data_IF_696417775686
#
_entry.id   IF_696417775686
#
_cell.length_a   1.000
_cell.length_b   1.000
_cell.length_c   1.000
_cell.angle_alpha   90.00
_cell.angle_beta   90.00
_cell.angle_gamma   90.00
#
_symmetry.space_group_name_H-M   'P 1'
#
loop_
_entity.id
_entity.type
_entity.pdbx_description
1 polymer ?
#
# COMPACT_ATOMS: atom_id res chain seq x y z
N UNK A 1 -27.49 -4.82 -6.70
CA UNK A 1 -26.12 -4.18 -7.34
C UNK A 1 -25.09 -5.03 -7.93
N UNK A 2 -24.77 -5.58 -8.50
CA UNK A 2 -23.02 -6.30 -8.91
C UNK A 2 -22.05 -5.06 -8.43
N UNK A 3 -21.50 -5.34 -7.82
CA UNK A 3 -20.19 -4.54 -7.44
C UNK A 3 -18.97 -5.03 -8.80
N UNK A 4 -19.28 -3.85 -9.53
CA UNK A 4 -18.43 -4.39 -10.54
C UNK A 4 -16.71 -4.30 -10.93
N UNK A 5 -16.39 -4.48 -9.21
CA UNK A 5 -14.93 -3.81 -8.89
C UNK A 5 -14.02 -4.21 -9.97
N UNK A 6 -14.15 -5.42 -10.35
CA UNK A 6 -13.09 -6.06 -11.61
C UNK A 6 -12.53 -5.12 -12.55
N UNK A 7 -14.53 -4.49 -13.28
CA UNK A 7 -14.16 -3.56 -14.59
C UNK A 7 -13.56 -2.43 -14.49
N UNK A 8 -14.19 -1.53 -13.15
CA UNK A 8 -13.34 -0.92 -11.93
C UNK A 8 -11.79 -0.70 -12.49
N UNK A 9 -11.06 -2.10 -11.43
CA UNK A 9 -9.69 -2.30 -11.38
C UNK A 9 -8.91 -2.49 -13.12
N UNK A 10 -9.60 -3.07 -13.68
CA UNK A 10 -9.15 -2.88 -15.40
C UNK A 10 -9.28 -1.67 -16.01
N UNK A 11 -9.71 -0.95 -16.00
CA UNK A 11 -10.24 0.36 -16.69
C UNK A 11 -8.49 1.40 -15.88
N UNK A 12 -8.58 1.30 -14.58
CA UNK A 12 -7.68 1.83 -13.99
C UNK A 12 -6.37 1.31 -14.61
N UNK A 13 -6.05 0.05 -13.94
CA UNK A 13 -5.07 -0.79 -14.81
C UNK A 13 -4.35 -0.40 -16.45
N UNK A 14 -5.91 -0.05 -17.30
CA UNK A 14 -5.64 0.19 -18.94
C UNK A 14 -5.04 1.69 -18.73
N UNK A 15 -5.72 2.72 -18.07
CA UNK A 15 -4.82 3.84 -18.21
C UNK A 15 -3.93 3.98 -17.35
N UNK A 16 -3.58 3.64 -16.59
CA UNK A 16 -1.95 3.36 -15.75
C UNK A 16 -0.64 3.02 -16.58
N UNK A 17 -1.44 1.89 -17.59
CA UNK A 17 -0.09 1.26 -18.24
C UNK A 17 -0.26 2.10 -19.94
N UNK A 18 -1.46 2.82 -20.44
CA UNK A 18 -1.39 4.08 -21.37
C UNK A 18 0.05 4.64 -21.00
N UNK A 19 -0.07 5.34 -19.79
CA UNK A 19 0.48 6.01 -19.42
C UNK A 19 1.85 5.89 -19.48
N UNK A 20 1.80 4.88 -18.24
CA UNK A 20 3.44 4.29 -18.08
C UNK A 20 4.25 3.94 -19.68
N UNK A 21 3.48 3.28 -20.53
CA UNK A 21 4.36 2.95 -22.24
C UNK A 21 4.41 4.08 -23.24
N UNK A 22 3.06 4.97 -23.26
CA UNK A 22 3.26 5.90 -24.22
C UNK A 22 3.04 5.46 -25.47
N UNK A 23 3.23 3.71 -25.39
CA UNK A 23 2.78 3.46 -26.99
C UNK A 23 4.07 2.55 -27.27
N UNK A 24 5.32 3.17 -26.23
CA UNK A 24 6.58 2.26 -26.29
C UNK A 24 6.62 0.65 -26.63
N UNK A 25 7.40 -0.19 -27.07
CA UNK A 25 7.30 -1.39 -26.67
C UNK A 25 8.02 -1.94 -25.74
N UNK A 26 9.41 -1.22 -25.22
CA UNK A 26 10.26 -0.76 -24.54
C UNK A 26 10.53 0.15 -23.41
N UNK A 27 10.00 0.16 -22.19
CA UNK A 27 10.02 1.48 -21.29
C UNK A 27 11.54 1.34 -19.98
N UNK A 28 12.34 2.24 -20.58
CA UNK A 28 13.35 2.48 -19.25
C UNK A 28 12.62 2.85 -17.95
N UNK A 29 13.02 2.35 -16.82
CA UNK A 29 13.19 2.38 -15.50
C UNK A 29 13.03 3.66 -14.86
N UNK A 30 13.85 4.74 -15.31
CA UNK A 30 14.15 6.13 -14.72
C UNK A 30 13.09 7.01 -15.77
N UNK A 31 12.51 6.30 -17.29
CA UNK A 31 11.40 7.11 -17.56
C UNK A 31 10.27 6.30 -16.74
N UNK A 32 9.49 5.60 -16.19
CA UNK A 32 8.71 5.62 -15.29
C UNK A 32 8.91 6.55 -13.76
N UNK A 33 10.21 6.35 -12.83
CA UNK A 33 9.98 6.93 -11.89
C UNK A 33 10.56 8.90 -11.90
N UNK A 34 10.56 8.95 -13.55
CA UNK A 34 10.90 10.54 -13.85
C UNK A 34 9.38 10.92 -13.87
N UNK A 35 8.50 10.14 -14.10
CA UNK A 35 6.71 10.31 -14.15
C UNK A 35 6.04 10.46 -12.91
N UNK A 36 5.16 11.20 -12.53
CA UNK A 36 4.52 10.75 -11.60
C UNK A 36 3.38 10.34 -11.46
N UNK A 37 3.72 8.62 -10.88
CA UNK A 37 2.21 7.70 -10.53
C UNK A 37 2.05 7.42 -9.17
N UNK A 38 1.48 6.27 -8.68
CA UNK A 38 0.98 6.15 -7.45
C UNK A 38 2.15 5.57 -6.98
N UNK A 39 2.16 5.69 -5.60
CA UNK A 39 3.92 5.07 -5.20
C UNK A 39 3.70 3.74 -4.89
N UNK A 40 2.51 3.01 -4.39
CA UNK A 40 2.09 1.54 -5.17
C UNK A 40 2.53 0.98 -6.58
N UNK A 41 2.16 1.56 -7.57
CA UNK A 41 3.01 1.11 -8.75
C UNK A 41 4.51 1.70 -8.66
N UNK A 42 5.12 2.95 -8.04
CA UNK A 42 6.35 2.99 -8.30
C UNK A 42 7.43 2.04 -7.28
N UNK A 43 7.07 1.49 -6.59
CA UNK A 43 7.64 0.59 -5.55
C UNK A 43 7.37 -0.84 -6.20
N UNK A 44 6.08 -1.25 -6.69
CA UNK A 44 6.11 -2.52 -7.83
C UNK A 44 7.21 -2.43 -8.94
N UNK A 45 7.16 -1.70 -9.12
CA UNK A 45 8.77 -1.74 -10.38
C UNK A 45 10.13 -1.54 -9.91
N UNK A 46 10.09 -0.82 -8.95
CA UNK A 46 11.52 -1.16 -8.32
C UNK A 46 11.87 -2.02 -7.70
N UNK A 47 10.55 -2.66 -7.38
CA UNK A 47 11.23 -4.17 -6.23
C UNK A 47 11.21 -5.00 -7.53
N UNK A 48 10.88 -5.03 -8.73
CA UNK A 48 10.72 -5.97 -10.22
C UNK A 48 11.83 -5.93 -10.50
N UNK A 49 12.62 -4.34 -10.91
CA UNK A 49 13.70 -3.88 -11.42
C UNK A 49 14.98 -4.67 -10.49
N UNK A 50 15.07 -4.67 -9.31
CA UNK A 50 16.13 -5.49 -8.08
C UNK A 50 16.38 -6.54 -8.20
N UNK A 51 14.76 -7.35 -8.36
CA UNK A 51 15.03 -8.64 -8.49
C UNK A 51 15.20 -9.26 -9.91
N UNK A 52 15.13 -8.66 -11.02
CA UNK A 52 15.33 -9.02 -12.45
C UNK A 52 17.03 -8.85 -12.00
N UNK A 53 17.30 -7.50 -11.88
CA UNK A 53 19.00 -7.41 -10.95
C UNK A 53 19.63 -8.74 -10.30
N UNK A 54 18.98 -8.86 -9.32
CA UNK A 54 19.50 -10.13 -8.30
C UNK A 54 19.46 -11.67 -8.95
N UNK A 55 18.25 -11.58 -9.86
CA UNK A 55 17.90 -13.45 -10.97
C UNK A 55 19.16 -13.32 -11.74
N UNK A 56 19.37 -12.14 -12.57
CA UNK A 56 20.00 -12.39 -13.92
C UNK A 56 21.55 -12.18 -13.76
N UNK A 57 22.09 -11.38 -11.91
CA UNK A 57 23.46 -11.27 -11.44
C UNK A 57 24.29 -10.84 -12.94
N UNK A 58 23.61 -9.70 -13.13
CA UNK A 58 24.70 -9.19 -14.36
C UNK A 58 26.41 -8.77 -14.41
N UNK A 59 26.18 -8.84 -12.85
CA UNK A 59 27.72 -8.26 -12.62
C UNK A 59 28.22 -8.76 -11.54
N UNK A 60 29.40 -9.97 -12.23
CA UNK A 60 30.38 -11.05 -10.80
C UNK A 60 31.63 -10.45 -10.58
N UNK A 61 31.51 -9.86 -9.14
CA UNK A 61 32.70 -9.49 -8.67
C UNK A 61 33.38 -10.70 -8.34
N UNK A 62 34.27 -11.44 -8.71
CA UNK A 62 34.74 -12.21 -8.48
C UNK A 62 36.10 -11.55 -7.58
N UNK A 63 35.97 -12.39 -6.04
CA UNK A 63 37.41 -11.81 -4.98
C UNK A 63 39.00 -12.72 -5.38
N UNK A 64 39.81 -12.25 -5.78
CA UNK A 64 40.62 -13.22 -6.29
C UNK A 64 41.67 -12.38 -4.99
N UNK A 65 41.32 -11.88 -3.54
CA UNK A 65 42.23 -12.15 -2.85
C UNK A 65 43.58 -10.61 -3.09
N UNK A 66 43.33 -10.06 -3.92
CA UNK A 66 44.04 -8.95 -4.52
C UNK A 66 43.54 -7.78 -4.23
N UNK A 67 42.21 -7.10 -4.05
CA UNK A 67 41.57 -6.80 -3.47
C UNK A 67 40.64 -6.24 -2.36
N UNK A 68 40.72 -5.75 -1.61
CA UNK A 68 39.60 -5.45 -0.36
C UNK A 68 37.98 -5.20 -1.00
N UNK A 69 37.66 -6.30 -0.68
CA UNK A 69 36.17 -6.09 -0.98
C UNK A 69 35.31 -5.62 0.15
N UNK A 70 36.36 -5.99 1.38
CA UNK A 70 35.11 -5.54 2.44
C UNK A 70 35.38 -3.74 2.98
N UNK A 71 36.14 -2.97 1.88
CA UNK A 71 36.46 -1.66 2.17
C UNK A 71 35.27 -1.05 1.74
N UNK A 72 35.00 0.15 3.13
CA UNK A 72 33.94 0.72 2.64
C UNK A 72 33.34 1.80 1.25
N UNK A 73 34.53 2.07 0.87
CA UNK A 73 34.35 2.80 -0.26
C UNK A 73 33.95 1.93 -1.74
N UNK A 74 35.08 0.79 -1.79
CA UNK A 74 34.38 -0.44 -2.61
C UNK A 74 33.32 -0.82 -2.45
N UNK A 75 32.72 -1.18 -1.10
CA UNK A 75 31.40 -1.27 -1.04
C UNK A 75 30.30 -0.20 -1.45
N UNK A 76 30.53 0.85 -1.33
CA UNK A 76 29.55 2.39 -1.56
C UNK A 76 29.71 2.22 -3.20
N UNK A 77 31.29 2.01 -3.71
CA UNK A 77 30.69 2.15 -5.27
C UNK A 77 30.41 1.17 -6.11
N UNK A 78 30.47 -0.55 -5.39
CA UNK A 78 29.28 -1.76 -5.94
C UNK A 78 27.89 -1.09 -5.86
N UNK A 79 27.44 -0.72 -4.54
CA UNK A 79 25.88 -0.25 -4.21
C UNK A 79 25.73 0.57 -5.74
N UNK A 80 26.67 1.58 -5.70
CA UNK A 80 26.28 2.77 -6.70
C UNK A 80 26.11 2.26 -8.11
N UNK A 81 26.94 1.44 -8.61
CA UNK A 81 26.68 0.75 -9.88
C UNK A 81 25.51 -0.18 -9.92
N UNK A 82 25.12 -0.80 -8.94
CA UNK A 82 24.09 -1.98 -8.42
C UNK A 82 22.71 -0.87 -8.70
N UNK A 83 22.99 -0.34 -8.01
CA UNK A 83 21.90 1.22 -8.22
C UNK A 83 21.53 1.69 -9.52
N UNK A 84 22.85 1.83 -9.99
CA UNK A 84 22.87 2.22 -11.62
C UNK A 84 22.58 1.29 -12.88
N UNK A 85 22.79 -0.06 -12.82
CA UNK A 85 22.04 -0.58 -13.40
C UNK A 85 20.70 -1.51 -13.10
N UNK A 86 20.27 -1.05 -11.94
CA UNK A 86 19.02 -0.90 -11.61
C UNK A 86 17.68 0.08 -12.30
N UNK A 87 18.64 1.18 -12.33
CA UNK A 87 18.07 2.44 -12.87
C UNK A 87 17.88 2.63 -14.01
N UNK A 88 18.68 1.51 -14.89
CA UNK A 88 18.86 1.41 -16.55
C UNK A 88 18.09 0.25 -16.52
N UNK A 89 17.41 -0.81 -15.98
CA UNK A 89 16.63 -2.01 -16.02
C UNK A 89 15.16 -1.37 -17.29
N UNK A 90 15.49 -2.15 -18.27
CA UNK A 90 14.28 -1.96 -19.71
C UNK A 90 13.29 -2.91 -19.17
N UNK A 91 12.07 -2.88 -19.22
CA UNK A 91 10.51 -3.49 -19.02
C UNK A 91 10.29 -3.53 -20.68
N UNK A 92 9.45 -5.05 -20.95
CA UNK A 92 9.25 -5.23 -21.77
C UNK A 92 6.98 -4.60 -21.64
N UNK A 93 6.51 -4.23 -22.71
CA UNK A 93 5.44 -4.61 -22.45
C UNK A 93 4.36 -4.96 -21.48
N UNK A 94 4.75 -6.47 -21.68
CA UNK A 94 3.82 -7.18 -21.03
C UNK A 94 4.18 -7.29 -19.50
N UNK A 95 5.38 -6.67 -18.88
CA UNK A 95 5.98 -6.91 -17.62
C UNK A 95 5.29 -5.67 -16.81
N UNK A 96 5.26 -4.40 -17.69
CA UNK A 96 4.57 -3.41 -17.19
C UNK A 96 3.08 -3.53 -17.15
N UNK A 97 2.51 -4.08 -17.95
CA UNK A 97 0.64 -4.39 -18.10
C UNK A 97 0.67 -5.34 -16.83
N UNK A 98 1.47 -6.17 -16.19
CA UNK A 98 1.14 -6.87 -15.39
C UNK A 98 1.99 -6.04 -14.19
N UNK A 99 2.58 -5.08 -13.83
CA UNK A 99 3.04 -4.71 -12.67
C UNK A 99 1.51 -3.45 -12.29
N UNK A 100 1.17 -2.85 -13.62
CA UNK A 100 -0.11 -1.76 -13.74
C UNK A 100 -1.47 -2.60 -12.93
N UNK A 101 -1.62 -3.72 -13.66
CA UNK A 101 -3.02 -4.72 -12.76
C UNK A 101 -2.37 -5.21 -11.25
N UNK A 102 -1.25 -5.69 -10.79
CA UNK A 102 -0.64 -5.88 -9.21
C UNK A 102 -0.92 -4.68 -8.66
N UNK A 103 -0.36 -3.86 -8.95
CA UNK A 103 -0.16 -2.01 -8.43
C UNK A 103 -1.74 -1.53 -7.91
N UNK A 104 -2.83 -1.84 -9.32
CA UNK A 104 -3.62 -1.12 -9.53
C UNK A 104 -4.96 -2.48 -8.36
N UNK A 105 -4.95 -3.47 -8.69
CA UNK A 105 -5.49 -4.74 -7.43
C UNK A 105 -5.26 -4.38 -5.89
N UNK A 106 -3.93 -4.28 -6.15
CA UNK A 106 -3.33 -4.28 -4.28
C UNK A 106 -4.25 -2.68 -3.87
N UNK A 107 -3.71 -1.80 -4.70
CA UNK A 107 -4.07 -0.56 -3.73
C UNK A 107 -5.36 -0.49 -3.89
N UNK A 108 -6.34 -0.94 -4.79
CA UNK A 108 -8.08 -0.65 -4.89
C UNK A 108 -8.36 -1.28 -3.79
N UNK A 109 -7.70 -3.08 -3.63
CA UNK A 109 -8.53 -3.39 -2.55
C UNK A 109 -8.12 -3.27 -1.44
N UNK A 110 -6.58 -2.77 -1.10
CA UNK A 110 -6.36 -1.52 0.83
C UNK A 110 -7.17 -0.72 1.06
N UNK A 111 -7.75 0.31 -0.55
CA UNK A 111 -8.78 1.18 -0.12
C UNK A 111 -10.10 1.20 0.30
N UNK A 112 -10.47 0.02 -0.51
CA UNK A 112 -12.29 -0.48 -0.87
C UNK A 112 -12.12 -2.15 0.08
N UNK A 113 -11.37 -2.09 0.62
CA UNK A 113 -11.52 -3.50 2.02
C UNK A 113 -10.67 -4.27 2.58
N UNK A 114 -9.94 -3.46 3.44
CA UNK A 114 -8.56 -3.25 3.67
C UNK A 114 -8.08 -4.73 5.02
N UNK A 115 -9.73 -5.04 5.21
CA UNK A 115 -9.17 -6.27 6.47
C UNK A 115 -9.09 -7.44 5.45
N UNK A 116 -9.68 -7.53 4.56
CA UNK A 116 -9.83 -8.96 3.70
C UNK A 116 -8.77 -8.52 2.84
N UNK A 117 -7.95 -7.25 2.26
CA UNK A 117 -6.62 -6.91 1.30
C UNK A 117 -5.72 -7.35 2.11
N UNK A 118 -5.28 -7.43 3.58
CA UNK A 118 -4.23 -7.04 4.12
C UNK A 118 -4.21 -8.76 4.79
N UNK A 119 -5.67 -9.47 5.04
CA UNK A 119 -5.28 -10.93 5.62
C UNK A 119 -5.06 -11.62 4.26
N UNK A 120 -5.38 -11.26 2.70
CA UNK A 120 -5.26 -11.80 1.71
C UNK A 120 -3.31 -11.83 1.13
N UNK A 121 -2.96 -10.42 1.37
CA UNK A 121 -1.31 -10.35 1.75
C UNK A 121 -0.65 -10.69 2.46
N UNK A 122 -1.07 -10.78 4.15
CA UNK A 122 0.05 -11.59 4.98
C UNK A 122 0.03 -12.65 4.84
N UNK A 123 -1.29 -13.72 4.46
CA UNK A 123 -1.31 -15.04 4.73
C UNK A 123 -1.27 -15.68 3.46
N UNK A 124 -1.24 -15.11 2.27
CA UNK A 124 -0.66 -15.74 1.05
C UNK A 124 0.05 -16.56 0.68
N UNK A 125 0.93 -16.98 1.36
CA UNK A 125 2.11 -18.25 1.34
C UNK A 125 2.15 -18.87 2.46
N UNK A 126 1.47 -18.47 3.65
CA UNK A 126 1.78 -19.28 5.21
C UNK A 126 0.02 -18.79 5.77
N UNK A 127 -0.16 -19.79 6.51
CA UNK A 127 -0.89 -19.33 7.67
C UNK A 127 -0.39 -19.09 9.09
N UNK A 128 0.65 -18.62 9.22
CA UNK A 128 1.61 -17.84 10.27
C UNK A 128 2.61 -16.74 9.63
N UNK A 129 2.79 -15.70 10.17
CA UNK A 129 3.68 -14.86 9.88
C UNK A 129 4.40 -14.13 11.57
N UNK A 130 5.34 -13.91 11.38
CA UNK A 130 5.93 -12.98 12.87
C UNK A 130 5.63 -12.11 12.88
N UNK A 131 5.80 -11.45 13.75
CA UNK A 131 5.17 -9.59 14.10
C UNK A 131 6.04 -8.79 13.61
N UNK A 132 6.93 -8.95 13.25
CA UNK A 132 8.28 -7.69 12.52
C UNK A 132 7.97 -8.17 11.11
N UNK A 133 7.66 -9.00 10.52
CA UNK A 133 7.01 -9.06 9.14
C UNK A 133 5.91 -8.58 9.44
N UNK A 134 4.82 -8.66 9.65
CA UNK A 134 4.07 -8.56 9.63
C UNK A 134 3.83 -6.50 9.61
N UNK A 135 4.53 -5.66 10.87
CA UNK A 135 4.35 -4.95 11.28
C UNK A 135 5.35 -3.91 10.11
N UNK A 136 6.33 -4.65 9.54
CA UNK A 136 7.46 -4.02 8.01
C UNK A 136 6.06 -3.87 7.34
N UNK A 137 5.46 -5.06 6.95
CA UNK A 137 4.52 -5.20 5.31
C UNK A 137 3.66 -3.78 5.75
N UNK A 138 2.84 -3.43 6.85
CA UNK A 138 1.74 -2.48 7.25
C UNK A 138 2.50 -1.29 6.95
N UNK A 139 3.58 -0.98 7.51
CA UNK A 139 4.50 0.24 7.59
C UNK A 139 4.77 1.23 6.24
N UNK A 140 4.44 0.16 4.76
CA UNK A 140 4.63 0.54 3.54
C UNK A 140 3.39 0.84 3.12
N UNK A 141 2.07 0.62 3.58
CA UNK A 141 1.20 0.77 3.60
C UNK A 141 0.61 2.82 3.95
N UNK A 142 1.86 3.30 4.69
CA UNK A 142 1.38 4.44 5.66
C UNK A 142 0.01 4.46 6.48
N UNK A 143 0.78 5.12 7.65
CA UNK A 143 0.13 5.33 8.94
C UNK A 143 -0.96 6.70 8.52
N UNK A 144 -1.54 7.19 7.27
CA UNK A 144 -2.22 7.67 7.16
C UNK A 144 -3.79 6.93 7.24
N UNK A 145 -4.25 5.52 6.83
CA UNK A 145 -5.05 5.04 7.05
C UNK A 145 -5.34 4.76 8.01
N UNK A 146 -7.00 4.90 8.66
CA UNK A 146 -7.13 4.97 10.00
C UNK A 146 -7.13 3.16 10.62
N UNK A 147 -7.53 2.24 9.47
CA UNK A 147 -7.34 0.56 10.29
C UNK A 147 -6.22 0.39 10.21
N UNK A 148 -5.32 0.69 9.18
CA UNK A 148 -3.47 0.30 9.16
C UNK A 148 -3.39 0.70 10.49
N UNK A 149 -2.97 2.46 11.01
CA UNK A 149 -3.03 2.57 11.50
C UNK A 149 -3.31 2.51 13.18
N UNK A 150 -4.57 1.79 13.00
CA UNK A 150 -5.29 1.28 14.42
C UNK A 150 -4.64 -0.49 14.73
N UNK A 151 -4.29 -1.09 13.42
CA UNK A 151 -3.98 -2.25 13.60
C UNK A 151 -2.37 -2.23 13.79
N UNK A 152 -1.58 -1.65 13.33
CA UNK A 152 -0.29 -1.28 13.92
C UNK A 152 -0.31 -1.26 15.24
N UNK A 153 -0.85 -0.31 15.90
CA UNK A 153 -0.77 -0.25 17.68
C UNK A 153 -1.54 -0.87 18.29
N UNK A 154 -2.17 -2.05 17.49
CA UNK A 154 -2.50 -3.00 18.30
C UNK A 154 -1.35 -4.19 17.96
N UNK A 155 -0.74 -4.84 16.85
CA UNK A 155 0.03 -5.84 16.40
C UNK A 155 1.24 -5.37 17.62
N UNK A 156 2.00 -4.08 17.94
CA UNK A 156 3.23 -3.87 18.61
C UNK A 156 2.43 -3.86 20.06
N UNK A 157 1.35 -3.95 20.64
CA UNK A 157 1.72 -4.22 22.07
C UNK A 157 0.61 -5.55 22.49
N UNK A 158 0.61 -6.49 21.37
CA UNK A 158 0.33 -7.72 21.48
C UNK A 158 1.79 -8.40 21.61
N UNK A 159 2.01 -9.28 22.72
CA UNK A 159 2.71 -10.30 23.44
C UNK A 159 3.05 -11.31 22.63
N UNK A 160 2.77 -11.82 21.52
CA UNK A 160 2.97 -12.63 20.58
C UNK A 160 3.84 -12.33 19.09
N UNK A 161 4.86 -13.26 19.20
CA UNK A 161 6.35 -13.34 18.27
C UNK A 161 5.47 -13.45 16.85
N UNK A 162 4.50 -14.58 16.96
CA UNK A 162 3.96 -14.83 15.47
C UNK A 162 2.33 -14.65 15.73
N UNK A 163 1.47 -14.45 14.68
CA UNK A 163 0.40 -13.97 14.29
C UNK A 163 -0.05 -14.93 13.62
N UNK A 164 -1.25 -15.86 13.32
CA UNK A 164 -1.85 -17.06 12.54
C UNK A 164 -2.89 -16.02 12.06
N UNK A 165 -3.28 -16.49 10.48
CA UNK A 165 -4.95 -16.12 9.85
C UNK A 165 -5.77 -15.73 10.81
N UNK A 166 -6.48 -16.90 11.65
CA UNK A 166 -7.44 -16.86 11.58
C UNK A 166 -7.36 -15.89 13.57
N UNK A 167 -6.31 -15.92 14.62
CA UNK A 167 -6.12 -14.88 14.91
C UNK A 167 -5.64 -13.60 14.46
N UNK A 168 -5.67 -13.37 12.81
CA UNK A 168 -5.77 -11.98 12.65
C UNK A 168 -7.18 -11.61 12.45
N UNK A 169 -7.68 -12.65 11.73
CA UNK A 169 -9.45 -12.12 11.31
C UNK A 169 -9.82 -11.41 12.51
N UNK A 170 -9.85 -12.72 13.65
CA UNK A 170 -11.03 -12.43 14.98
C UNK A 170 -10.54 -11.10 15.80
N UNK A 171 -8.99 -10.40 15.46
CA UNK A 171 -8.53 -8.98 16.10
C UNK A 171 -8.77 -8.04 14.91
N UNK A 172 -9.07 -8.55 14.22
CA UNK A 172 -9.03 -7.35 13.08
C UNK A 172 -10.61 -6.68 12.74
N UNK A 173 -11.33 -7.43 13.02
CA UNK A 173 -12.67 -7.22 12.72
C UNK A 173 -13.33 -6.39 13.86
N UNK A 174 -13.03 -6.48 15.07
CA UNK A 174 -13.56 -5.67 16.07
C UNK A 174 -12.89 -4.36 16.21
N UNK A 175 -11.36 -4.07 15.64
CA UNK A 175 -10.95 -2.79 15.18
C UNK A 175 -11.63 -2.18 14.37
N UNK A 176 -11.87 -2.58 13.07
CA UNK A 176 -12.42 -2.25 12.28
C UNK A 176 -14.26 -1.38 12.79
N UNK A 177 -14.50 -2.55 13.15
CA UNK A 177 -16.09 -1.98 13.67
C UNK A 177 -15.52 -0.88 14.79
N UNK A 178 -14.56 -1.12 15.40
CA UNK A 178 -14.39 0.32 16.30
C UNK A 178 -13.84 1.47 15.78
N UNK A 179 -13.42 1.60 14.95
CA UNK A 179 -12.70 3.09 14.16
C UNK A 179 -14.18 3.75 13.92
N UNK A 180 -14.98 2.90 12.86
CA UNK A 180 -16.25 3.44 12.20
C UNK A 180 -17.59 3.70 13.34
N UNK A 181 -17.77 2.69 14.20
CA UNK A 181 -18.13 3.49 15.91
C UNK A 181 -17.79 4.82 16.40
N UNK A 182 -16.88 5.00 16.78
CA UNK A 182 -16.22 6.11 17.33
C UNK A 182 -16.10 7.71 16.16
N UNK A 183 -15.76 7.75 14.88
CA UNK A 183 -15.59 8.22 14.23
C UNK A 183 -16.10 8.08 12.76
N UNK A 184 -17.16 7.60 12.32
CA UNK A 184 -17.89 6.58 11.17
C UNK A 184 -17.62 8.06 9.99
N UNK A 185 -17.71 9.05 10.16
CA UNK A 185 -17.99 10.31 9.02
C UNK A 185 -16.29 10.36 8.65
N UNK A 186 -15.74 10.75 9.29
CA UNK A 186 -14.23 11.45 8.99
C UNK A 186 -13.47 9.73 8.84
N UNK A 187 -13.40 8.88 9.12
CA UNK A 187 -12.83 7.72 8.76
C UNK A 187 -13.26 7.40 7.93
N UNK A 188 -14.30 7.63 7.01
CA UNK A 188 -14.85 7.43 5.76
C UNK A 188 -14.35 8.49 4.83
N UNK A 189 -14.38 9.24 5.28
CA UNK A 189 -13.90 10.69 4.34
C UNK A 189 -12.36 10.23 3.49
N UNK A 190 -11.80 9.95 5.11
CA UNK A 190 -10.48 9.25 4.97
C UNK A 190 -9.78 8.41 3.96
N UNK A 191 -10.86 7.68 4.31
CA UNK A 191 -10.44 6.47 2.91
C UNK A 191 -11.31 7.06 1.55
N UNK A 192 -12.26 7.53 1.93
CA UNK A 192 -12.74 8.17 0.16
C UNK A 192 -11.44 9.55 -0.53
N UNK A 193 -10.68 9.89 0.45
CA UNK A 193 -9.86 10.82 -0.13
C UNK A 193 -8.77 10.40 -0.69
N UNK A 194 -8.53 8.93 0.39
CA UNK A 194 -7.06 8.29 -0.31
C UNK A 194 -7.38 7.74 -1.47
N UNK A 195 -8.29 7.41 -1.86
CA UNK A 195 -9.19 6.40 -3.50
C UNK A 195 -9.10 7.57 -3.93
N UNK A 196 -9.82 8.97 -4.00
CA UNK A 196 -9.80 10.11 -4.78
C UNK A 196 -8.09 10.22 -5.09
N UNK A 197 -7.46 10.58 -4.72
CA UNK A 197 -6.34 10.66 -4.84
C UNK A 197 -5.41 9.47 -5.11
N UNK A 198 -5.78 8.43 -5.26
CA UNK A 198 -5.39 7.51 -5.86
C UNK A 198 -5.58 7.47 -7.39
N UNK A 199 -6.99 7.48 -7.82
CA UNK A 199 -7.04 7.96 -8.77
C UNK A 199 -7.36 8.61 -9.75
N UNK A 200 -6.71 10.17 -9.09
CA UNK A 200 -5.91 10.99 -9.53
C UNK A 200 -4.79 11.01 -9.78
N UNK A 201 -3.52 10.12 -9.22
CA UNK A 201 -2.52 9.88 -9.40
C UNK A 201 -2.75 9.00 -10.87
N UNK A 202 -3.28 7.83 -10.91
CA UNK A 202 -3.95 7.03 -12.34
C UNK A 202 -4.23 7.91 -13.28
N UNK A 203 -4.78 8.73 -13.33
CA UNK A 203 -5.29 8.96 -14.11
C UNK A 203 -4.73 10.25 -14.77
N UNK A 204 -4.01 11.06 -13.71
CA UNK A 204 -3.34 12.42 -14.04
C UNK A 204 -4.23 13.65 -13.95
N UNK A 205 -5.40 13.68 -13.84
CA UNK A 205 -6.47 14.38 -13.41
C UNK A 205 -6.25 14.82 -12.24
N UNK A 206 -7.52 16.02 -11.64
CA UNK A 206 -7.49 16.37 -10.52
C UNK A 206 -9.00 16.36 -10.18
N UNK A 207 -9.84 15.33 -10.74
CA UNK A 207 -11.02 15.27 -10.17
C UNK A 207 -11.63 14.45 -8.80
N UNK A 208 -11.86 15.70 -7.74
CA UNK A 208 -11.92 15.01 -6.67
C UNK A 208 -13.42 14.33 -6.29
N UNK A 209 -13.61 13.33 -7.34
CA UNK A 209 -14.57 12.86 -7.23
C UNK A 209 -14.64 11.13 -7.27
N UNK A 210 -15.52 10.02 -6.67
CA UNK A 210 -15.29 9.09 -6.55
C UNK A 210 -16.65 8.15 -7.21
N UNK A 211 -16.56 7.32 -8.02
CA UNK A 211 -18.24 6.79 -8.49
C UNK A 211 -18.64 6.15 -7.21
N UNK A 212 -20.44 6.40 -7.23
CA UNK A 212 -21.32 5.70 -6.30
C UNK A 212 -21.41 4.13 -6.20
N UNK A 213 -20.62 3.39 -7.17
CA UNK A 213 -20.89 2.03 -6.80
C UNK A 213 -19.74 1.98 -6.25
N UNK A 214 -18.26 2.73 -6.19
CA UNK A 214 -17.43 2.17 -5.31
C UNK A 214 -17.52 3.05 -3.91
N UNK A 215 -18.19 4.04 -3.33
CA UNK A 215 -18.60 4.38 -2.38
C UNK A 215 -19.79 3.16 -1.77
N UNK A 216 -20.94 3.02 -2.57
CA UNK A 216 -21.64 2.00 -1.96
C UNK A 216 -20.93 0.14 -1.31
N UNK A 217 -20.17 0.61 -2.33
CA UNK A 217 -19.01 -1.24 -2.01
C UNK A 217 -18.39 -0.70 -0.95
N UNK A 218 -17.36 0.34 -0.59
CA UNK A 218 -16.69 0.76 0.30
C UNK A 218 -17.63 0.48 1.62
N UNK A 219 -18.95 1.52 1.66
CA UNK A 219 -19.67 1.19 2.70
C UNK A 219 -19.96 -0.15 3.07
N UNK A 220 -20.36 -0.78 2.16
CA UNK A 220 -20.98 -2.38 2.53
C UNK A 220 -19.45 -3.10 3.33
N UNK A 221 -18.25 -3.17 2.96
CA UNK A 221 -17.23 -3.88 3.53
C UNK A 221 -17.20 -3.20 4.72
N UNK A 222 -17.37 -1.96 5.42
CA UNK A 222 -17.29 -1.69 6.75
C UNK A 222 -18.45 -1.87 7.73
N UNK A 223 -19.60 -3.21 6.74
CA UNK A 223 -20.81 -3.22 7.33
C UNK A 223 -21.66 -1.91 8.21
N UNK A 224 -21.39 -1.06 7.42
CA UNK A 224 -22.07 0.63 7.48
C UNK A 224 -23.73 0.49 6.82
N UNK A 225 -24.81 -0.85 6.89
CA UNK A 225 -25.55 -1.01 6.30
C UNK A 225 -26.69 -0.13 5.96
N UNK A 226 -26.86 0.62 6.88
CA UNK A 226 -27.82 1.60 7.18
C UNK A 226 -27.41 2.49 6.20
N UNK A 227 -25.99 3.47 6.08
CA UNK A 227 -25.48 4.32 5.08
C UNK A 227 -25.84 3.69 4.20
N UNK A 228 -25.85 2.81 3.55
CA UNK A 228 -25.52 1.66 2.39
C UNK A 228 -27.39 1.79 1.60
N UNK A 229 -27.92 1.80 2.95
CA UNK A 229 -29.56 2.27 1.98
C UNK A 229 -29.86 3.94 1.89
N UNK A 230 -29.06 4.65 2.33
CA UNK A 230 -29.70 5.78 2.39
C UNK A 230 -28.44 6.49 1.17
N UNK A 231 -27.45 6.16 1.13
CA UNK A 231 -26.92 6.39 -0.46
C UNK A 231 -27.64 6.12 -1.61
N UNK A 232 -27.79 4.66 -1.38
CA UNK A 232 -28.80 4.04 -3.03
C UNK A 232 -29.35 4.94 -3.09
N UNK A 233 -30.32 5.42 -2.32
CA UNK A 233 -31.46 6.53 -2.84
C UNK A 233 -31.31 7.62 -3.03
N UNK A 234 -29.65 8.20 -2.94
CA UNK A 234 -29.39 9.37 -3.83
C UNK A 234 -28.91 8.84 -4.99
N UNK A 235 -28.25 7.72 -5.42
CA UNK A 235 -27.48 6.92 -6.15
C UNK A 235 -28.37 7.30 -7.33
N UNK A 236 -29.57 7.12 -7.81
CA UNK A 236 -30.37 6.62 -8.75
C UNK A 236 -29.89 7.91 -9.59
N UNK A 237 -29.94 9.34 -9.08
CA UNK A 237 -29.19 9.93 -10.18
C UNK A 237 -28.17 10.98 -10.26
N UNK A 238 -27.41 9.86 -9.42
CA UNK A 238 -26.01 10.64 -9.19
C UNK A 238 -24.77 9.33 -9.78
N UNK A 239 -23.75 9.39 -10.60
CA UNK A 239 -22.65 8.52 -10.75
C UNK A 239 -21.66 8.73 -10.27
N UNK A 240 -21.14 9.93 -9.40
CA UNK A 240 -20.47 10.51 -8.57
C UNK A 240 -20.39 11.30 -8.08
N UNK A 241 -19.14 11.06 -6.55
CA UNK A 241 -19.74 11.76 -5.33
C UNK A 241 -18.05 12.51 -5.01
N UNK A 242 -18.39 13.79 -4.56
CA UNK A 242 -17.32 14.69 -3.60
C UNK A 242 -17.44 14.36 -2.39
N UNK A 243 -15.99 14.39 -1.80
CA UNK A 243 -15.44 14.58 -0.42
C UNK A 243 -16.90 15.24 0.60
N UNK A 244 -17.44 16.24 0.20
CA UNK A 244 -18.05 17.21 0.67
C UNK A 244 -19.32 16.72 0.19
N UNK A 245 -20.28 15.72 -0.69
CA UNK A 245 -21.30 15.47 -0.77
C UNK A 245 -21.33 14.00 -0.03
N UNK A 246 -20.46 13.29 0.27
CA UNK A 246 -20.34 12.79 1.21
C UNK A 246 -20.79 12.76 2.60
N UNK A 247 -19.84 13.43 2.91
CA UNK A 247 -20.39 14.02 4.38
C UNK A 247 -21.67 14.89 4.43
N UNK A 248 -21.81 15.72 3.78
CA UNK A 248 -23.71 16.01 3.38
C UNK A 248 -23.88 14.83 3.76
N UNK A 249 -24.26 13.70 3.05
CA UNK A 249 -25.25 12.77 3.35
C UNK A 249 -25.02 11.73 4.12
N UNK A 250 -23.71 11.65 4.71
CA UNK A 250 -23.70 11.27 6.29
C UNK A 250 -24.30 11.85 7.35
N UNK A 251 -23.96 13.29 7.48
CA UNK A 251 -24.41 13.97 8.76
C UNK A 251 -25.65 14.33 8.38
N UNK A 252 -26.39 14.14 7.05
CA UNK A 252 -28.17 14.16 7.23
C UNK A 252 -28.22 12.49 7.76
N UNK A 253 -27.50 11.32 7.43
CA UNK A 253 -28.01 10.56 8.03
C UNK A 253 -27.99 9.95 9.35
N UNK A 254 -26.89 10.55 9.90
CA UNK A 254 -26.77 10.90 11.50
C UNK A 254 -28.09 11.57 11.99
N UNK A 255 -27.67 12.65 11.83
CA UNK A 255 -29.45 13.79 11.98
C UNK A 255 -30.74 13.14 12.16
N UNK A 256 -31.01 12.40 11.16
CA UNK A 256 -32.06 11.94 10.73
C UNK A 256 -32.57 10.43 11.41
N UNK A 257 -31.42 9.48 11.49
CA UNK A 257 -31.33 8.15 11.48
C UNK A 257 -31.62 7.36 13.05
N UNK A 258 -31.71 8.47 14.20
CA UNK A 258 -31.83 7.98 15.21
C UNK A 258 -33.65 8.14 16.00
N UNK A 259 -34.57 8.79 14.55
CA UNK A 259 -35.84 8.80 14.79
C UNK A 259 -36.79 8.10 14.11
N UNK A 260 -36.22 7.90 12.95
CA UNK A 260 -37.39 7.06 11.71
C UNK A 260 -37.38 5.73 11.57
N UNK A 261 -35.93 5.31 12.53
CA UNK A 261 -36.10 3.80 12.70
C UNK A 261 -37.04 2.75 13.24
N UNK A 262 -37.22 3.51 14.58
CA UNK A 262 -37.93 3.18 15.64
C UNK A 262 -39.66 3.13 14.76
N UNK A 263 -40.08 3.76 13.78
CA UNK A 263 -41.28 3.91 13.52
C UNK A 263 -41.81 2.77 12.08
N UNK A 264 -40.68 2.61 11.46
CA UNK A 264 -40.78 1.67 10.27
C UNK A 264 -41.04 0.01 10.68
N UNK A 265 -40.19 -0.36 12.12
CA UNK A 265 -40.13 -1.79 12.09
C UNK A 265 -41.70 -2.04 13.30
N UNK A 266 -42.33 -1.09 13.99
CA UNK A 266 -43.90 -1.29 13.98
C UNK A 266 -44.83 -1.14 13.39
N UNK A 267 -45.11 -1.19 12.33
CA UNK A 267 -46.07 -1.22 11.00
C UNK A 267 -46.12 -2.67 10.08
N UNK A 268 -44.99 -3.56 10.39
CA UNK A 268 -45.13 -4.98 10.00
C UNK A 268 -45.76 -6.15 10.81
N UNK A 269 -46.16 -5.50 11.93
CA UNK A 269 -46.68 -6.46 12.74
C UNK A 269 -48.03 -6.69 13.34
N UNK A 270 -48.24 -5.95 12.32
CA UNK A 270 -49.57 -5.75 13.21
C UNK A 270 -51.28 -6.49 12.36
N UNK A 271 -50.72 -6.94 11.04
CA UNK A 271 -51.65 -7.52 9.85
C UNK A 271 -51.25 -8.57 9.10
N UNK A 272 -50.97 -9.84 9.99
CA UNK A 272 -51.16 -11.27 10.07
C UNK A 272 -51.24 -12.36 10.83
N UNK A 273 -53.05 -11.93 11.06
CA UNK A 273 -53.80 -13.05 12.01
C UNK A 273 -54.18 -13.80 10.78
N UNK A 274 -53.26 -15.00 10.02
CA UNK A 274 -54.12 -16.05 9.16
C UNK A 274 -53.22 -17.45 9.42
N UNK A 275 -54.55 -17.83 9.97
CA UNK A 275 -54.37 -19.19 10.26
C UNK A 275 -53.73 -20.46 9.30
N UNK A 276 -52.32 -21.17 9.64
CA UNK A 276 -52.07 -21.56 8.71
C UNK A 276 -52.03 -23.49 9.37
N UNK A 277 -52.77 -24.30 9.06
CA UNK A 277 -52.72 -25.49 9.51
C UNK A 277 -51.59 -26.49 8.91
N UNK A 278 -51.32 -27.14 9.94
CA UNK A 278 -49.93 -28.50 9.90
C UNK A 278 -50.81 -29.18 9.26
N UNK A 279 -50.38 -30.23 7.97
CA UNK A 279 -50.50 -31.05 7.15
C UNK A 279 -49.06 -31.65 6.17
N UNK A 280 -47.75 -31.87 7.28
CA UNK A 280 -47.56 -33.83 7.23
C UNK A 280 -47.74 -33.76 5.53
N UNK A 281 -46.35 -34.79 5.26
CA UNK A 281 -45.93 -35.66 4.47
C UNK A 281 -45.06 -35.66 4.08
N UNK A 282 -44.19 -36.82 4.49
CA UNK A 282 -42.48 -36.77 3.89
C UNK A 282 -42.17 -37.56 2.96
N UNK A 283 -41.79 -37.56 2.26
CA UNK A 283 -41.15 -38.51 1.44
C UNK A 283 -39.58 -38.42 1.28
N UNK A 284 -39.19 -39.36 1.83
CA UNK A 284 -37.63 -40.11 1.48
C UNK A 284 -38.16 -41.15 0.62
N UNK A 285 -36.77 -40.70 -0.50
CA UNK A 285 -36.54 -41.37 -1.31
C UNK A 285 -34.70 -41.72 -1.24
N UNK A 286 -34.45 -42.82 -1.20
CA UNK A 286 -33.36 -44.15 -1.36
C UNK A 286 -32.19 -43.27 -2.47
N UNK A 287 -31.05 -43.40 -2.15
CA UNK A 287 -29.85 -43.43 -3.34
C UNK A 287 -28.91 -44.88 -2.39
N UNK A 288 -28.87 -45.99 -3.00
CA UNK A 288 -28.11 -46.45 -3.04
C UNK A 288 -26.79 -46.77 -4.16
N UNK A 289 -26.01 -47.33 -4.19
CA UNK A 289 -24.79 -46.99 -5.35
C UNK A 289 -24.75 -47.96 -6.26
N UNK A 290 -23.34 -47.38 -7.23
CA UNK A 290 -22.26 -48.57 -7.54
C UNK A 290 -21.82 -48.19 -8.84
N UNK A 291 -20.57 -47.74 -9.24
CA UNK A 291 -19.55 -48.80 -10.00
C UNK A 291 -20.29 -48.41 -11.17
N UNK A 292 -18.76 -48.27 -12.42
CA UNK A 292 -17.61 -48.77 -13.30
C UNK A 292 -16.65 -48.16 -13.56
N UNK A 293 -15.46 -48.54 -13.22
CA UNK A 293 -14.32 -48.18 -13.60
C UNK A 293 -13.96 -47.95 -14.93
N UNK A 294 -13.21 -47.39 -15.68
CA UNK A 294 -11.91 -47.72 -17.40
C UNK A 294 -11.23 -47.00 -17.34
N UNK A 295 -9.70 -47.18 -17.09
CA UNK A 295 -8.67 -46.22 -17.84
C UNK A 295 -8.06 -46.46 -19.06
N UNK A 296 -8.13 -45.15 -19.72
CA UNK A 296 -7.56 -45.15 -21.43
C UNK A 296 -6.00 -45.05 -20.91
N UNK A 297 -5.42 -46.12 -21.42
CA UNK A 297 -4.20 -45.70 -21.83
C UNK A 297 -3.79 -45.80 -23.30
N UNK A 298 -2.75 -44.11 -23.26
CA UNK A 298 -2.64 -44.52 -24.89
C UNK A 298 -0.84 -44.09 -24.67
N UNK A 299 -0.14 -45.01 -25.44
CA UNK A 299 1.07 -45.17 -25.99
C UNK A 299 1.62 -44.83 -27.36
N UNK A 300 2.54 -45.01 -27.86
CA UNK A 300 3.00 -45.10 -28.99
C UNK A 300 3.53 -43.17 -29.37
N UNK A 301 4.87 -42.37 -29.67
CA UNK A 301 6.04 -43.32 -30.40
C UNK A 301 7.19 -42.90 -30.49
N UNK A 302 8.26 -43.03 -30.05
CA UNK A 302 9.83 -42.39 -30.43
C UNK A 302 10.02 -43.34 -31.89
N UNK A 303 10.11 -41.53 -33.03
CA UNK A 303 11.01 -41.89 -34.18
C UNK A 303 11.88 -40.91 -33.84
N UNK A 304 13.33 -41.06 -34.13
CA UNK A 304 14.37 -40.44 -34.40
C UNK A 304 14.32 -39.57 -36.02
N UNK A 305 14.91 -38.47 -36.49
CA UNK A 305 15.88 -38.19 -37.26
C UNK A 305 16.69 -37.03 -37.40
N UNK A 306 17.65 -36.77 -37.24
CA UNK A 306 18.51 -35.74 -37.70
C UNK A 306 18.17 -34.55 -39.16
N UNK A 307 18.30 -33.23 -38.36
CA UNK A 307 19.69 -32.51 -39.61
C UNK A 307 19.67 -30.97 -39.02
N UNK A 308 21.20 -30.83 -38.84
CA UNK A 308 21.97 -29.87 -38.08
C UNK A 308 21.28 -28.47 -39.67
N UNK A 309 21.32 -27.40 -38.60
CA UNK A 309 21.74 -26.15 -39.14
C UNK A 309 21.57 -25.35 -37.94
N UNK A 310 22.97 -25.21 -37.55
CA UNK A 310 23.22 -23.90 -35.98
C UNK A 310 23.15 -22.39 -36.67
N UNK A 311 21.99 -22.10 -36.60
CA UNK A 311 21.61 -20.53 -37.06
C UNK A 311 22.20 -20.34 -35.53
N UNK A 312 22.55 -19.09 -35.69
CA UNK A 312 22.92 -18.43 -33.65
C UNK A 312 21.68 -18.13 -33.36
N UNK A 313 21.58 -18.49 -32.00
CA UNK A 313 20.54 -18.62 -30.98
C UNK A 313 20.12 -17.50 -30.93
N UNK A 314 18.99 -16.82 -30.93
CA UNK A 314 18.88 -15.36 -30.29
C UNK A 314 18.85 -16.01 -28.82
N UNK A 315 19.79 -15.16 -27.97
CA UNK A 315 20.37 -15.44 -26.66
C UNK A 315 19.25 -15.45 -25.87
N UNK A 316 18.51 -16.47 -25.07
CA UNK A 316 17.73 -16.85 -24.65
C UNK A 316 17.80 -16.37 -23.36
N UNK A 317 17.15 -14.85 -23.11
CA UNK A 317 16.85 -13.90 -22.02
C UNK A 317 16.25 -14.99 -20.89
N UNK A 318 16.94 -15.01 -19.61
CA UNK A 318 16.24 -15.86 -19.12
C UNK A 318 15.22 -15.09 -18.24
N UNK A 319 13.90 -15.65 -19.04
CA UNK A 319 12.80 -15.17 -18.36
C UNK A 319 12.08 -15.59 -17.24
N UNK A 320 12.45 -14.82 -16.20
CA UNK A 320 11.83 -15.38 -15.03
C UNK A 320 10.19 -15.93 -15.16
N UNK A 321 9.39 -17.00 -14.80
CA UNK A 321 8.39 -17.03 -15.50
C UNK A 321 7.40 -16.14 -14.35
N UNK A 322 6.87 -15.58 -15.51
CA UNK A 322 5.36 -14.85 -14.79
C UNK A 322 4.57 -15.19 -13.65
N UNK A 323 4.24 -16.57 -13.60
CA UNK A 323 3.69 -17.15 -13.00
C UNK A 323 3.92 -16.97 -11.18
N UNK A 324 5.20 -16.23 -11.04
CA UNK A 324 6.34 -16.05 -9.29
C UNK A 324 5.38 -14.98 -9.44
N UNK A 325 4.48 -14.43 -10.12
CA UNK A 325 4.29 -12.42 -9.60
C UNK A 325 3.02 -12.51 -8.83
N UNK A 326 2.73 -14.09 -8.94
CA UNK A 326 1.32 -14.50 -8.22
C UNK A 326 1.46 -14.58 -6.48
N UNK A 327 2.69 -14.70 -6.14
CA UNK A 327 3.18 -15.05 -5.00
C UNK A 327 3.29 -13.56 -4.68
N UNK A 328 2.61 -13.10 -3.21
CA UNK A 328 2.30 -11.41 -3.39
C UNK A 328 3.39 -11.14 -2.39
N UNK A 329 3.71 -12.36 -1.71
CA UNK A 329 5.46 -11.97 -0.90
C UNK A 329 6.64 -11.54 -2.12
N UNK A 330 6.16 -11.81 -3.21
CA UNK A 330 6.97 -11.56 -4.38
C UNK A 330 7.48 -9.60 -4.17
N UNK A 331 6.26 -8.70 -3.64
CA UNK A 331 6.23 -7.43 -3.44
C UNK A 331 6.98 -7.09 -2.46
N UNK A 332 6.66 -7.75 -1.33
CA UNK A 332 7.21 -7.07 0.34
C UNK A 332 8.71 -7.65 0.46
N UNK A 333 9.58 -7.78 -0.33
CA UNK A 333 10.64 -7.49 0.06
C UNK A 333 11.30 -6.22 0.42
N UNK A 334 11.53 -5.92 1.78
CA UNK A 334 11.65 -4.50 1.61
C UNK A 334 13.29 -4.30 1.82
N UNK A 335 13.82 -3.03 1.59
CA UNK A 335 15.14 -2.43 1.43
C UNK A 335 15.79 -2.69 2.83
N UNK A 336 15.80 -3.71 3.13
CA UNK A 336 17.08 -4.41 4.67
C UNK A 336 18.14 -3.21 4.88
N UNK A 337 18.61 -2.17 3.88
CA UNK A 337 18.98 -1.57 3.45
C UNK A 337 19.30 0.71 4.09
N UNK A 338 17.61 0.46 3.77
CA UNK A 338 17.22 1.79 3.89
C UNK A 338 16.80 1.70 5.40
N UNK A 339 16.50 0.80 6.47
CA UNK A 339 16.19 0.22 7.64
C UNK A 339 17.74 0.60 8.43
N UNK A 340 17.46 2.15 8.82
CA UNK A 340 18.68 2.37 9.29
C UNK A 340 17.98 1.59 11.02
N UNK A 341 19.09 0.65 11.61
CA UNK A 341 19.25 0.02 12.52
C UNK A 341 18.70 0.49 13.56
N UNK A 342 18.10 0.62 14.78
CA UNK A 342 17.83 1.29 15.81
C UNK A 342 19.02 1.29 16.65
N UNK A 343 19.70 0.05 16.55
CA UNK A 343 21.01 0.06 17.14
C UNK A 343 22.03 1.23 16.99
N UNK A 344 21.97 1.55 15.00
CA UNK A 344 22.74 2.63 14.49
C UNK A 344 22.40 3.90 15.22
N UNK A 345 21.47 4.10 15.28
CA UNK A 345 20.52 5.37 16.28
C UNK A 345 21.45 5.46 18.00
N UNK A 346 21.60 4.25 18.46
CA UNK A 346 22.20 4.44 19.71
C UNK A 346 23.87 4.42 19.65
N UNK A 347 24.27 4.31 18.53
CA UNK A 347 25.51 4.29 18.25
C UNK A 347 25.66 5.76 17.29
N UNK A 348 25.33 6.89 17.35
CA UNK A 348 25.46 7.79 16.76
C UNK A 348 26.93 8.31 16.67
N UNK A 349 27.72 8.53 15.56
CA UNK A 349 29.40 8.83 15.04
C UNK A 349 29.84 9.72 15.74
N UNK A 350 30.86 9.99 16.36
CA UNK A 350 31.31 10.94 17.34
C UNK A 350 31.50 12.66 15.90
N UNK A 351 31.30 13.63 16.55
CA UNK A 351 31.58 14.84 16.19
C UNK A 351 33.11 15.37 15.23
N UNK A 352 33.21 16.12 14.41
CA UNK A 352 32.55 17.05 14.76
C UNK A 352 31.38 17.36 13.29
N UNK A 353 29.86 17.59 13.45
CA UNK A 353 28.90 17.68 12.79
C UNK A 353 28.70 19.07 11.87
N UNK A 354 28.54 18.66 10.32
CA UNK A 354 27.98 20.16 9.73
C UNK A 354 27.03 20.66 10.46
N UNK A 355 27.58 22.30 10.08
CA UNK A 355 26.47 23.59 10.02
C UNK A 355 24.97 23.19 9.74
N UNK A 356 23.96 23.32 10.37
CA UNK A 356 22.83 23.11 9.61
C UNK A 356 22.81 24.50 8.69
N UNK A 357 23.18 25.27 9.06
CA UNK A 357 23.28 26.61 7.80
C UNK A 357 23.76 26.22 6.66
N UNK A 358 24.33 25.25 6.68
CA UNK A 358 25.03 24.27 5.31
C UNK A 358 24.01 23.42 5.12
N UNK A 359 23.49 22.85 5.58
CA UNK A 359 22.74 21.45 4.95
C UNK A 359 21.21 21.97 4.71
N UNK A 360 20.58 23.29 5.67
CA UNK A 360 19.34 23.73 4.62
C UNK A 360 19.60 24.98 3.40
N UNK A 361 19.24 24.28 2.66
CA UNK A 361 19.26 24.76 1.07
C UNK A 361 18.01 26.50 1.35
N UNK A 362 18.46 26.90 0.65
CA UNK A 362 17.60 28.69 0.52
C UNK A 362 16.01 28.22 0.36
N UNK A 363 15.65 27.39 -0.35
CA UNK A 363 14.07 27.04 -0.87
C UNK A 363 13.39 26.60 0.64
N UNK A 364 14.30 25.42 1.44
CA UNK A 364 13.43 24.36 2.69
C UNK A 364 13.61 26.05 3.52
N UNK A 365 14.74 26.96 4.04
CA UNK A 365 14.38 27.44 4.80
C UNK A 365 13.36 28.09 4.47
N UNK A 366 12.84 28.90 3.38
CA UNK A 366 11.60 29.46 2.90
C UNK A 366 10.68 29.09 3.21
N UNK A 367 10.02 27.35 3.14
CA UNK A 367 9.22 27.16 3.59
C UNK A 367 9.11 26.88 4.66
N UNK A 368 10.16 26.28 6.00
CA UNK A 368 9.89 26.46 7.05
C UNK A 368 9.82 27.64 8.27
N UNK A 369 10.30 29.02 6.96
CA UNK A 369 9.71 29.84 8.14
C UNK A 369 8.61 30.36 7.47
N UNK A 370 7.70 29.94 6.76
CA UNK A 370 6.63 30.66 6.28
C UNK A 370 5.96 29.49 6.65
N UNK A 371 5.94 28.12 6.94
CA UNK A 371 4.82 27.04 7.16
C UNK A 371 5.10 26.50 8.80
N UNK A 372 6.39 26.49 9.05
CA UNK A 372 6.76 26.28 10.45
C UNK A 372 6.43 27.28 11.25
N UNK A 373 6.96 28.53 11.04
CA UNK A 373 7.62 29.68 12.21
C UNK A 373 6.73 30.75 11.81
N UNK A 374 5.07 30.48 10.84
CA UNK A 374 4.12 31.84 10.48
C UNK A 374 4.68 32.67 9.68
N UNK A 375 6.06 33.01 8.73
CA UNK A 375 6.79 33.94 8.58
C UNK A 375 7.68 34.97 9.45
N UNK A 376 7.71 34.15 10.64
CA UNK A 376 8.81 34.66 11.62
C UNK A 376 9.93 34.09 11.13
N UNK A 377 10.94 34.33 10.98
CA UNK A 377 12.37 34.61 10.49
C UNK A 377 13.28 34.73 11.73
N UNK A 378 12.90 35.21 12.84
CA UNK A 378 13.72 35.32 13.89
C UNK A 378 14.00 34.20 14.69
N UNK A 379 12.21 34.35 15.29
CA UNK A 379 12.50 32.58 15.85
C UNK A 379 12.56 31.21 14.89
N UNK A 380 12.70 31.39 13.74
CA UNK A 380 13.88 30.05 12.64
C UNK A 380 15.04 30.26 12.97
N UNK A 381 15.65 31.48 13.54
CA UNK A 381 17.11 31.59 13.51
C UNK A 381 17.38 31.51 14.55
N UNK A 382 16.92 31.58 15.52
CA UNK A 382 16.80 31.29 17.27
C UNK A 382 16.66 29.94 16.90
N UNK A 383 15.80 29.08 16.75
CA UNK A 383 15.02 27.67 16.60
C UNK A 383 16.70 26.66 16.02
N UNK A 384 17.14 27.33 15.08
CA UNK A 384 18.03 26.77 14.27
C UNK A 384 19.70 26.65 15.10
N UNK A 385 19.74 27.75 15.84
CA UNK A 385 20.94 28.19 16.22
C UNK A 385 20.98 27.38 17.78
N UNK A 386 19.83 26.85 18.51
CA UNK A 386 19.37 26.30 19.84
C UNK A 386 19.71 24.74 19.01
N UNK A 387 19.18 24.21 18.27
CA UNK A 387 19.54 23.09 17.12
C UNK A 387 21.31 22.38 17.05
N UNK A 388 22.16 23.58 16.49
CA UNK A 388 22.92 23.74 16.35
C UNK A 388 24.24 23.30 17.23
N UNK A 389 23.39 23.87 18.65
CA UNK A 389 24.25 23.78 20.07
C UNK A 389 23.82 21.88 20.47
N UNK A 390 23.00 21.51 19.82
CA UNK A 390 23.14 20.06 20.17
C UNK A 390 23.37 19.17 19.90
N UNK A 391 24.62 18.30 20.44
CA UNK A 391 25.49 17.43 20.51
C UNK A 391 24.90 15.32 19.84
N UNK A 392 23.21 15.96 20.46
CA UNK A 392 22.79 14.29 20.01
C UNK A 392 21.33 14.51 19.20
N UNK A 393 21.29 12.98 18.23
CA UNK A 393 20.18 13.36 17.77
C UNK A 393 18.99 13.54 18.26
N UNK A 394 19.17 11.90 19.35
CA UNK A 394 17.89 12.29 20.70
C UNK A 394 17.91 13.69 21.03
N UNK A 395 18.46 14.74 21.47
CA UNK A 395 18.09 16.20 21.81
C UNK A 395 17.44 17.01 21.03
N UNK A 396 17.97 17.13 19.99
CA UNK A 396 17.70 17.52 18.44
C UNK A 396 16.33 17.06 18.32
N UNK A 397 15.65 15.86 18.08
CA UNK A 397 14.57 15.41 17.75
C UNK A 397 13.00 15.65 18.89
N UNK A 398 13.84 15.54 20.56
CA UNK A 398 12.77 16.26 21.46
C UNK A 398 12.74 18.18 21.17
N UNK A 399 14.05 18.54 20.65
CA UNK A 399 13.87 19.77 20.37
C UNK A 399 12.55 20.24 19.30
N UNK A 400 12.84 19.31 18.72
CA UNK A 400 11.64 19.90 17.22
C UNK A 400 10.35 19.39 17.80
N UNK A 401 10.21 18.09 18.07
CA UNK A 401 9.06 17.47 18.84
C UNK A 401 8.59 18.72 19.45
N UNK A 402 8.56 19.11 20.70
CA UNK A 402 9.13 20.60 21.72
C UNK A 402 8.60 21.80 20.69
N UNK A 403 8.84 22.18 19.32
CA UNK A 403 8.78 23.52 18.92
C UNK A 403 7.42 23.50 18.01
N UNK A 404 7.35 21.94 17.24
CA UNK A 404 5.88 21.82 16.20
C UNK A 404 5.56 21.58 17.67
N UNK A 405 5.02 21.16 18.59
CA UNK A 405 3.73 20.78 19.85
C UNK A 405 3.41 22.64 20.32
N UNK A 406 4.28 23.33 20.60
CA UNK A 406 4.00 24.65 20.98
C UNK A 406 3.70 25.74 19.95
N UNK A 407 3.58 25.42 18.69
CA UNK A 407 3.04 26.04 17.51
C UNK A 407 1.77 25.63 17.16
N UNK A 408 1.42 24.36 17.31
CA UNK A 408 0.45 23.45 17.20
C UNK A 408 0.12 23.18 15.27
N UNK A 409 1.54 22.11 15.34
CA UNK A 409 1.79 21.43 14.13
C UNK A 409 1.84 20.32 14.28
N UNK A 410 1.46 19.77 13.16
CA UNK A 410 1.28 18.28 13.20
C UNK A 410 2.78 17.78 12.84
N UNK A 411 3.30 16.79 13.70
CA UNK A 411 4.67 16.22 13.19
C UNK A 411 4.33 15.80 12.33
N UNK A 412 3.67 15.18 11.83
CA UNK A 412 3.38 14.06 10.22
C UNK A 412 3.35 15.09 9.19
N UNK A 413 3.27 16.63 9.21
CA UNK A 413 3.25 17.81 8.11
C UNK A 413 4.44 17.33 7.20
N UNK A 414 4.20 17.34 6.22
CA UNK A 414 5.32 17.78 4.88
C UNK A 414 6.66 18.39 5.37
N UNK A 415 6.44 19.33 5.95
CA UNK A 415 7.33 20.18 6.34
C UNK A 415 8.44 19.65 7.36
N UNK A 416 7.30 19.50 8.90
CA UNK A 416 8.19 18.89 9.90
C UNK A 416 8.77 17.92 9.44
N UNK A 417 8.38 16.52 8.32
CA UNK A 417 9.20 15.47 8.04
C UNK A 417 10.25 15.99 7.46
N UNK A 418 10.28 17.16 6.81
CA UNK A 418 11.39 17.60 5.48
C UNK A 418 12.53 17.67 6.82
N UNK A 419 12.10 18.86 7.62
CA UNK A 419 13.20 19.53 8.80
C UNK A 419 13.70 18.38 9.66
N UNK A 420 12.77 17.11 10.28
CA UNK A 420 13.64 16.01 10.67
C UNK A 420 14.58 15.49 10.07
N UNK A 421 14.07 15.45 8.77
CA UNK A 421 15.76 14.38 8.14
C UNK A 421 16.16 15.23 7.83
N UNK A 422 16.59 17.08 7.34
CA UNK A 422 17.60 17.58 7.28
C UNK A 422 18.24 17.66 8.51
N UNK A 423 17.85 17.59 9.76
CA UNK A 423 18.39 17.99 10.86
C UNK A 423 19.07 16.43 11.41
N UNK A 424 18.11 14.82 10.66
CA UNK A 424 18.72 13.86 10.94
C UNK A 424 20.16 13.80 10.28
N UNK A 425 20.21 14.12 9.17
CA UNK A 425 21.41 13.91 8.10
C UNK A 425 22.36 14.67 8.70
N UNK A 426 22.46 15.51 10.00
CA UNK A 426 23.45 16.35 10.26
C UNK A 426 24.28 15.23 11.40
N UNK A 427 23.51 14.26 12.20
CA UNK A 427 23.94 13.46 12.57
C UNK A 427 25.13 12.42 12.43
N UNK A 428 24.00 11.23 11.26
CA UNK A 428 23.91 10.49 10.27
C UNK A 428 23.95 11.06 9.19
N UNK A 429 25.41 10.90 8.28
CA UNK A 429 25.65 11.42 6.80
C UNK A 429 24.79 9.91 6.33
N UNK A 430 24.37 9.97 5.18
CA UNK A 430 24.17 9.18 4.31
C UNK A 430 24.97 8.65 3.30
#
# INVERSE_FOLDING_TARGET
MNLNWQTEKRRLADILYRRATQGKEKVPYKEIVNKSFPEVFETCVRNYARRMFSSENPIRLEDRGRYDMENREVKEYVYGLKKAIIHQTIFENEEIRQLCNFAVDLEFNILTRPRRAILDLLFASSDQRSKEDILTVLQGFGGDRPFIHKLLKTIENLGFESIGRDKYEIMSRPLEKQIYSETPISAFLIDSNLFMDFENAITGQQDRKIRSNIVLGMLKERELDQMVRSFAKETSDKDSWTAEEIENTMDRFLLVGLDSITSDENEKTADSDDSISLDEEMRLEEEEPADNEKPLKIQFAEEKAKRETEAPSPSRTHYIPISRLKDKSFFLEYDEELIINRSDIESQPPGPYPALYDLIDARDRKVFIKKLFGKNKEQYLEFIDRLEQMDSWKDAKAAIDEELRVRDISPYSKEAVLLGDVVFSRYFKK
#
